data_IF_335189816646
#
_entry.id   IF_335189816646
#
_cell.length_a   1.000
_cell.length_b   1.000
_cell.length_c   1.000
_cell.angle_alpha   90.00
_cell.angle_beta   90.00
_cell.angle_gamma   90.00
#
_symmetry.space_group_name_H-M   'P 1'
#
loop_
_entity.id
_entity.type
_entity.pdbx_description
1 polymer ?
#
# COMPACT_ATOMS: atom_id res chain seq x y z
N UNK A 1 -17.32 -20.26 10.76
CA UNK A 1 -17.32 -19.02 10.09
C UNK A 1 -16.05 -18.70 10.77
N UNK A 2 -14.77 -18.03 10.77
CA UNK A 2 -13.99 -17.39 11.38
C UNK A 2 -14.64 -16.14 11.99
N UNK A 3 -14.59 -15.48 13.34
CA UNK A 3 -15.07 -14.47 13.45
C UNK A 3 -14.94 -12.96 13.11
N UNK A 4 -15.42 -12.10 12.34
CA UNK A 4 -14.75 -10.62 11.59
C UNK A 4 -13.75 -10.03 12.40
N UNK A 5 -13.81 -10.27 14.16
CA UNK A 5 -12.72 -9.90 14.92
C UNK A 5 -11.19 -10.19 14.18
N UNK A 6 -11.08 -11.65 13.93
CA UNK A 6 -9.52 -11.77 13.09
C UNK A 6 -9.05 -11.30 12.38
N UNK A 7 -9.79 -10.48 11.59
CA UNK A 7 -9.44 -10.06 10.00
C UNK A 7 -9.76 -8.13 9.82
N UNK A 8 -10.61 -7.61 10.61
CA UNK A 8 -11.11 -6.44 10.53
C UNK A 8 -11.46 -5.78 12.52
N UNK A 9 -10.89 -4.46 12.93
CA UNK A 9 -11.21 -4.37 14.43
C UNK A 9 -12.09 -3.51 14.09
N UNK A 10 -13.07 -3.01 15.02
CA UNK A 10 -14.42 -2.39 15.35
C UNK A 10 -14.19 -0.99 14.83
N UNK A 11 -12.50 -0.64 14.94
CA UNK A 11 -12.89 1.25 15.69
C UNK A 11 -11.05 1.03 15.50
N UNK A 12 -11.04 2.73 15.42
CA UNK A 12 -9.21 3.26 15.38
C UNK A 12 -9.03 2.82 17.01
N UNK A 13 -9.60 2.85 17.99
CA UNK A 13 -9.31 2.82 19.05
C UNK A 13 -8.24 0.92 19.21
N UNK A 14 -9.28 0.16 18.68
CA UNK A 14 -8.93 -1.53 18.66
C UNK A 14 -7.58 -1.35 17.93
N UNK A 15 -7.68 -0.84 17.00
CA UNK A 15 -6.29 -0.27 15.80
C UNK A 15 -5.25 -0.26 16.35
N UNK A 16 -5.26 0.92 17.07
CA UNK A 16 -4.27 1.55 17.69
C UNK A 16 -3.73 0.57 18.93
N UNK A 17 -4.76 -0.19 19.45
CA UNK A 17 -4.26 -1.41 21.25
C UNK A 17 -3.39 -2.51 20.30
N UNK A 18 -4.53 -2.92 18.73
CA UNK A 18 -3.21 -4.05 18.36
C UNK A 18 -1.94 -3.48 17.57
N UNK A 19 -2.12 -2.31 17.55
CA UNK A 19 -0.68 -1.87 17.15
C UNK A 19 0.32 -1.87 17.92
N UNK A 20 -0.06 -1.59 19.39
CA UNK A 20 0.63 -1.40 19.93
C UNK A 20 1.27 -3.02 20.48
N UNK A 21 0.41 -3.46 20.63
CA UNK A 21 0.99 -5.08 20.77
C UNK A 21 1.72 -5.61 20.19
N UNK A 22 2.25 -4.98 18.40
CA UNK A 22 2.59 -5.95 17.69
C UNK A 22 3.96 -5.11 17.47
N UNK A 23 3.40 -3.36 17.90
CA UNK A 23 5.09 -2.54 17.73
C UNK A 23 6.23 -3.14 19.06
N UNK A 24 5.21 -4.12 19.90
CA UNK A 24 5.78 -3.89 21.22
C UNK A 24 6.81 -5.12 20.94
N UNK A 25 6.02 -6.18 20.22
CA UNK A 25 6.85 -7.37 19.34
C UNK A 25 8.09 -6.91 18.48
N UNK A 26 7.99 -5.87 17.85
CA UNK A 26 8.78 -5.25 16.88
C UNK A 26 8.30 -5.58 15.57
N UNK A 27 7.28 -5.72 15.41
CA UNK A 27 6.21 -5.19 14.15
C UNK A 27 5.97 -4.25 13.53
N UNK A 28 6.25 -3.69 12.73
CA UNK A 28 5.83 -2.35 12.02
C UNK A 28 4.31 -2.80 11.55
N UNK A 29 3.62 -1.67 11.71
CA UNK A 29 1.88 -2.15 11.30
C UNK A 29 1.66 -1.24 9.96
N UNK A 30 0.29 -1.31 9.15
CA UNK A 30 -0.14 -0.65 8.07
C UNK A 30 -1.40 -0.36 8.68
N UNK A 31 -2.44 0.60 8.95
CA UNK A 31 -3.55 1.19 9.66
C UNK A 31 -4.25 1.27 8.07
N UNK A 32 -5.41 0.53 7.95
CA UNK A 32 -6.48 0.41 6.62
C UNK A 32 -8.14 0.72 7.32
N UNK A 33 -8.59 2.19 7.05
CA UNK A 33 -9.35 2.78 7.07
C UNK A 33 -10.40 1.55 6.07
N UNK A 34 -11.30 1.05 6.24
CA UNK A 34 -11.55 -0.06 4.91
C UNK A 34 -13.02 0.47 4.38
N UNK A 35 -13.17 1.87 4.13
CA UNK A 35 -13.88 2.57 3.50
C UNK A 35 -13.21 2.33 1.57
N UNK A 36 -14.30 2.05 0.65
CA UNK A 36 -13.44 1.65 -0.02
C UNK A 36 -14.90 2.29 -0.96
N UNK A 37 -14.68 2.43 -2.57
CA UNK A 37 -15.75 3.27 -3.42
C UNK A 37 -17.09 4.22 -3.17
N UNK A 38 -16.21 5.38 -2.68
CA UNK A 38 -17.00 6.20 -2.64
C UNK A 38 -17.65 6.55 -3.70
N UNK A 39 -19.22 6.50 -4.05
CA UNK A 39 -19.95 7.20 -4.94
C UNK A 39 -20.28 8.86 -5.03
N UNK A 40 -19.96 9.45 -4.21
CA UNK A 40 -20.08 11.21 -3.67
C UNK A 40 -18.93 11.48 -3.06
N UNK A 41 -19.67 12.91 -3.16
CA UNK A 41 -18.25 14.05 -2.59
C UNK A 41 -18.51 13.52 -0.71
N UNK A 42 -19.70 13.38 -0.04
CA UNK A 42 -19.92 13.08 1.28
C UNK A 42 -18.96 11.57 1.77
N UNK A 43 -19.16 10.42 0.87
CA UNK A 43 -18.36 9.66 1.15
C UNK A 43 -16.67 9.51 1.12
N UNK A 44 -16.86 10.38 0.25
CA UNK A 44 -14.91 11.16 0.04
C UNK A 44 -14.04 11.30 1.19
N UNK A 45 -15.33 12.54 1.33
CA UNK A 45 -14.71 13.23 2.66
C UNK A 45 -15.01 12.40 3.65
N UNK A 46 -15.77 11.38 4.10
CA UNK A 46 -15.75 10.51 5.53
C UNK A 46 -14.65 9.75 5.09
N UNK A 47 -14.12 9.37 4.02
CA UNK A 47 -12.90 8.58 4.06
C UNK A 47 -11.60 9.42 4.60
N UNK A 48 -11.55 10.51 3.32
CA UNK A 48 -10.50 11.36 4.36
C UNK A 48 -10.39 12.06 5.46
N UNK A 49 -11.28 11.69 6.07
CA UNK A 49 -11.16 12.37 7.73
C UNK A 49 -11.14 10.91 8.15
N UNK A 50 -11.58 10.19 7.51
CA UNK A 50 -10.61 8.69 8.69
C UNK A 50 -9.25 8.44 8.42
N UNK A 51 -8.63 8.73 7.30
CA UNK A 51 -7.13 8.60 6.67
C UNK A 51 -6.37 9.53 7.85
N UNK A 52 -7.26 10.71 7.96
CA UNK A 52 -6.37 11.54 8.63
C UNK A 52 -6.92 11.36 10.17
N UNK A 53 -7.65 10.95 10.94
CA UNK A 53 -7.76 10.56 12.12
C UNK A 53 -7.03 9.50 12.37
N UNK A 54 -6.56 8.40 11.22
CA UNK A 54 -5.31 7.18 11.33
C UNK A 54 -3.89 7.59 11.94
N UNK A 55 -4.06 8.47 10.76
CA UNK A 55 -2.49 8.97 10.78
C UNK A 55 -2.52 10.32 12.12
N UNK A 56 -3.46 10.82 12.60
CA UNK A 56 -3.26 11.58 13.70
C UNK A 56 -3.34 10.59 14.89
N UNK A 57 -3.76 9.64 15.40
CA UNK A 57 -3.36 8.60 16.54
C UNK A 57 -2.04 7.96 16.27
N UNK A 58 -1.99 7.44 15.13
CA UNK A 58 -0.77 6.92 14.82
C UNK A 58 0.63 8.07 15.84
N UNK A 59 0.56 9.49 14.88
CA UNK A 59 1.34 10.38 15.58
C UNK A 59 1.44 10.73 17.08
N UNK A 60 0.44 10.33 17.63
CA UNK A 60 -0.14 11.14 19.20
C UNK A 60 0.22 10.12 20.21
N UNK A 61 -0.21 8.99 19.26
CA UNK A 61 0.84 7.82 20.25
C UNK A 61 2.16 6.97 19.60
N UNK A 62 3.04 7.61 19.21
CA UNK A 62 3.92 7.25 18.81
C UNK A 62 4.24 5.67 18.01
N UNK A 63 3.28 5.63 17.75
CA UNK A 63 3.09 3.89 16.85
C UNK A 63 3.88 3.91 15.92
N UNK A 64 4.42 2.64 15.45
CA UNK A 64 5.23 2.39 14.68
C UNK A 64 4.13 1.93 13.46
N UNK A 65 3.80 2.62 12.65
CA UNK A 65 2.60 2.02 11.71
C UNK A 65 2.75 3.43 10.26
N UNK A 66 2.13 2.99 9.53
CA UNK A 66 1.74 3.73 8.26
C UNK A 66 0.12 3.50 8.19
N UNK A 67 -0.48 4.40 7.37
CA UNK A 67 -1.27 4.01 6.73
C UNK A 67 -1.22 4.03 5.19
N UNK A 68 -2.45 2.54 4.97
CA UNK A 68 -2.91 2.55 3.58
C UNK A 68 -3.72 2.54 2.83
N UNK A 69 -4.06 3.45 2.14
CA UNK A 69 -4.97 4.14 1.03
C UNK A 69 -5.27 3.71 -0.20
N UNK A 70 -7.03 3.84 -0.17
CA UNK A 70 -7.81 3.20 -1.61
C UNK A 70 -7.99 4.69 -2.55
N UNK A 71 -7.84 4.88 -3.52
CA UNK A 71 -8.02 5.81 -4.30
C UNK A 71 -9.33 5.90 -4.69
N UNK A 72 -10.37 4.56 -4.44
CA UNK A 72 -11.38 4.48 -5.05
C UNK A 72 -12.39 5.07 -3.24
N UNK A 73 -11.92 4.62 -1.95
CA UNK A 73 -11.99 5.48 -1.30
C UNK A 73 -12.21 7.28 -1.01
N UNK A 74 -11.51 7.25 -2.08
CA UNK A 74 -11.10 9.36 -2.29
C UNK A 74 -12.11 9.50 -3.39
N UNK A 75 -13.09 8.59 -4.25
CA UNK A 75 -13.79 9.02 -4.94
C UNK A 75 -13.01 8.87 -6.72
N UNK A 76 -11.91 8.19 -6.83
CA UNK A 76 -10.87 8.31 -8.06
C UNK A 76 -12.25 7.00 -9.07
N UNK A 77 -12.45 5.85 -8.61
CA UNK A 77 -13.22 5.35 -9.12
C UNK A 77 -14.62 5.91 -9.74
N UNK A 78 -15.54 6.55 -9.31
CA UNK A 78 -16.75 7.34 -9.66
C UNK A 78 -16.50 8.61 -10.37
N UNK A 79 -15.05 9.07 -10.63
CA UNK A 79 -14.58 10.31 -11.35
C UNK A 79 -15.16 11.52 -11.02
N UNK A 80 -15.12 11.72 -9.50
CA UNK A 80 -14.80 12.80 -8.94
C UNK A 80 -13.63 13.47 -8.68
N UNK A 81 -14.14 15.15 -9.31
CA UNK A 81 -12.75 16.14 -9.78
C UNK A 81 -12.16 16.17 -8.96
N UNK A 82 -12.56 15.83 -7.53
CA UNK A 82 -11.13 16.60 -6.22
C UNK A 82 -10.19 15.06 -5.41
N UNK A 83 -10.80 14.02 -6.02
CA UNK A 83 -9.99 12.62 -5.63
C UNK A 83 -8.51 13.21 -5.21
N UNK A 84 -7.72 13.54 -6.27
CA UNK A 84 -6.48 13.85 -6.11
C UNK A 84 -6.12 14.67 -5.50
N UNK A 85 -6.51 16.21 -4.77
CA UNK A 85 -6.57 17.23 -4.45
C UNK A 85 -6.69 16.02 -2.57
N UNK A 86 -7.81 15.45 -2.45
CA UNK A 86 -7.87 14.64 -1.04
C UNK A 86 -6.66 13.51 -0.92
N UNK A 87 -6.25 13.05 -1.80
CA UNK A 87 -4.80 12.28 -1.72
C UNK A 87 -3.45 13.11 -1.44
N UNK A 88 -3.02 14.30 -2.07
CA UNK A 88 -2.20 15.01 -1.56
C UNK A 88 -2.53 15.62 0.54
N UNK A 89 -3.49 15.90 0.25
CA UNK A 89 -4.12 16.54 1.77
C UNK A 89 -3.66 15.68 2.80
N UNK A 90 -3.76 14.23 2.56
CA UNK A 90 -3.27 12.64 3.09
C UNK A 90 -2.08 12.79 3.28
N UNK A 91 -1.47 13.02 1.75
CA UNK A 91 0.38 12.83 2.04
C UNK A 91 0.79 13.65 2.56
N UNK A 92 0.30 14.73 2.54
CA UNK A 92 0.71 16.46 3.14
C UNK A 92 1.18 16.01 4.84
N UNK A 93 -0.56 15.81 5.16
CA UNK A 93 -0.42 15.68 6.67
C UNK A 93 0.25 14.18 7.36
N UNK A 94 0.25 13.00 6.37
CA UNK A 94 1.40 12.14 7.10
C UNK A 94 2.53 12.43 6.88
N UNK A 95 3.54 13.28 6.10
CA UNK A 95 4.09 14.27 6.17
C UNK A 95 4.63 15.13 7.37
N UNK A 96 3.78 15.43 7.87
CA UNK A 96 3.93 17.08 8.51
C UNK A 96 4.16 16.59 10.05
N UNK A 97 3.89 15.20 10.01
CA UNK A 97 3.17 14.11 11.29
C UNK A 97 4.42 12.93 11.38
N UNK A 98 5.30 12.72 9.98
CA UNK A 98 6.01 11.77 10.25
C UNK A 98 5.50 10.00 10.09
N UNK A 99 4.57 10.13 9.50
CA UNK A 99 3.62 8.86 9.27
C UNK A 99 3.92 8.70 7.81
N UNK A 100 4.03 7.20 8.08
CA UNK A 100 4.29 7.11 6.37
C UNK A 100 3.21 6.49 5.60
N UNK A 101 2.62 6.74 4.23
CA UNK A 101 1.44 6.78 3.55
C UNK A 101 1.94 5.66 2.65
N UNK A 102 1.19 4.63 2.66
CA UNK A 102 0.97 3.68 0.95
C UNK A 102 -0.02 3.49 0.20
N UNK A 103 -0.14 3.73 -0.75
CA UNK A 103 -1.58 3.63 -2.00
C UNK A 103 -1.19 1.82 -2.15
N UNK A 104 -2.37 1.82 -1.77
CA UNK A 104 -2.77 0.26 -2.28
C UNK A 104 -3.31 0.42 -3.58
N UNK A 105 -2.94 -0.30 -4.38
CA UNK A 105 -3.10 -0.86 -5.48
C UNK A 105 -4.37 -1.84 -6.13
N UNK A 106 -5.41 -1.04 -6.54
CA UNK A 106 -6.71 -1.41 -6.78
C UNK A 106 -6.89 -2.08 -7.97
N UNK A 107 -8.11 -2.54 -8.65
CA UNK A 107 -8.73 -3.17 -9.88
C UNK A 107 -7.80 -2.43 -11.46
N UNK A 108 -7.37 -3.08 -12.59
CA UNK A 108 -6.59 -2.64 -13.79
C UNK A 108 -6.73 -0.92 -13.82
N UNK A 109 -8.79 -0.66 -13.77
CA UNK A 109 -8.76 0.88 -14.39
C UNK A 109 -8.30 2.12 -13.25
N UNK A 110 -7.72 1.36 -12.06
CA UNK A 110 -6.86 2.18 -11.05
C UNK A 110 -5.67 2.29 -11.10
N UNK A 111 -4.76 1.20 -12.09
CA UNK A 111 -3.32 1.06 -11.87
C UNK A 111 -2.48 2.21 -12.81
N UNK A 112 -2.90 3.02 -13.48
CA UNK A 112 -2.66 4.52 -14.17
C UNK A 112 -2.86 5.58 -13.23
N UNK A 113 -3.96 5.39 -12.83
CA UNK A 113 -4.60 6.76 -11.89
C UNK A 113 -3.17 6.73 -10.42
N UNK A 114 -3.15 5.31 -9.95
CA UNK A 114 -2.38 5.02 -8.91
C UNK A 114 -1.15 6.11 -8.98
N UNK A 115 -0.30 5.25 -9.75
CA UNK A 115 0.90 5.86 -10.58
C UNK A 115 1.48 6.97 -10.54
N UNK A 116 0.25 7.62 -11.91
CA UNK A 116 0.60 9.03 -11.83
C UNK A 116 0.45 9.94 -10.65
N UNK A 117 -0.13 9.73 -9.61
CA UNK A 117 -0.54 10.39 -8.32
C UNK A 117 0.37 10.19 -7.21
N UNK A 118 1.47 8.96 -7.34
CA UNK A 118 1.92 8.82 -6.77
C UNK A 118 3.65 9.37 -7.14
N UNK A 119 3.74 9.35 -8.44
CA UNK A 119 4.69 10.25 -9.04
C UNK A 119 4.75 12.09 -8.97
N UNK A 120 3.21 12.64 -8.99
CA UNK A 120 2.99 13.91 -8.93
C UNK A 120 3.23 14.23 -7.31
N UNK A 121 2.94 13.25 -6.34
CA UNK A 121 3.23 13.44 -4.46
C UNK A 121 5.09 13.50 -4.62
N UNK A 122 5.52 12.59 -5.44
CA UNK A 122 7.23 12.44 -5.54
C UNK A 122 7.70 13.68 -5.72
N UNK A 123 7.10 14.76 -6.63
CA UNK A 123 7.53 15.88 -7.42
C UNK A 123 7.37 16.71 -6.39
N UNK A 124 6.04 16.70 -5.22
CA UNK A 124 5.83 17.75 -4.38
C UNK A 124 6.75 17.30 -3.46
N UNK A 125 7.83 16.50 -3.13
CA UNK A 125 8.73 15.77 -2.38
C UNK A 125 8.47 15.25 -0.94
N UNK A 126 7.32 14.10 -1.38
CA UNK A 126 6.34 13.46 -0.24
C UNK A 126 6.42 12.00 -0.94
N UNK A 127 6.73 11.20 -1.64
CA UNK A 127 6.69 10.00 -2.10
C UNK A 127 6.17 9.14 -1.01
N UNK A 128 4.45 8.24 -1.64
CA UNK A 128 3.85 7.69 -0.58
C UNK A 128 4.57 6.05 -1.06
N UNK A 129 4.67 5.46 -0.73
CA UNK A 129 4.36 3.92 -1.25
C UNK A 129 3.63 3.63 -2.26
N UNK A 130 3.74 1.86 -2.92
CA UNK A 130 3.24 2.00 -3.79
C UNK A 130 2.75 0.21 -4.20
N UNK A 131 2.03 -0.08 -4.09
CA UNK A 131 1.88 -1.43 -4.45
C UNK A 131 1.83 -2.07 -6.02
N UNK A 132 1.90 -2.94 -5.94
CA UNK A 132 2.93 -3.31 -7.08
C UNK A 132 2.00 -5.10 -7.76
N UNK A 133 1.58 -5.29 -8.50
CA UNK A 133 0.84 -6.36 -8.63
C UNK A 133 1.16 -7.27 -9.86
N UNK A 134 2.00 -8.70 -9.26
CA UNK A 134 2.62 -9.45 -9.64
C UNK A 134 1.60 -10.12 -11.06
N UNK A 135 0.31 -10.31 -11.15
CA UNK A 135 -0.60 -11.42 -12.07
C UNK A 135 -1.13 -10.10 -13.26
N UNK A 136 -0.36 -8.78 -13.27
CA UNK A 136 -0.84 -8.34 -14.68
C UNK A 136 0.51 -8.24 -15.75
N UNK A 137 0.19 -8.14 -16.81
CA UNK A 137 1.24 -8.12 -18.15
C UNK A 137 2.17 -6.80 -17.94
N UNK A 138 1.46 -5.66 -17.47
CA UNK A 138 2.32 -4.49 -17.27
C UNK A 138 3.06 -4.29 -15.99
N UNK A 139 3.32 -4.72 -15.13
CA UNK A 139 3.87 -4.74 -13.68
C UNK A 139 5.51 -4.60 -14.18
N UNK A 140 6.27 -5.23 -15.14
CA UNK A 140 7.16 -5.27 -15.09
C UNK A 140 7.64 -3.60 -15.43
N UNK A 141 7.04 -3.16 -16.45
CA UNK A 141 7.28 -1.71 -17.05
C UNK A 141 6.97 -0.73 -15.94
N UNK A 142 5.96 -1.04 -15.38
CA UNK A 142 5.26 0.10 -14.15
C UNK A 142 6.76 -0.21 -13.16
N UNK A 143 6.82 -1.12 -12.76
CA UNK A 143 7.97 -1.55 -11.49
C UNK A 143 9.08 -0.69 -11.89
N UNK A 144 9.44 -0.64 -13.11
CA UNK A 144 10.54 0.44 -13.47
C UNK A 144 10.68 1.39 -13.35
N UNK A 145 9.51 1.70 -13.72
CA UNK A 145 9.21 3.33 -13.89
C UNK A 145 9.10 4.12 -12.55
N UNK A 146 8.20 3.38 -11.74
CA UNK A 146 8.03 3.52 -10.23
C UNK A 146 9.47 3.61 -9.65
N UNK A 147 10.52 2.78 -9.81
CA UNK A 147 11.91 2.95 -9.17
C UNK A 147 12.31 3.76 -9.60
N UNK A 148 12.44 3.91 -10.89
CA UNK A 148 12.92 5.37 -11.30
C UNK A 148 12.70 6.94 -10.94
N UNK A 149 11.37 7.10 -10.68
CA UNK A 149 10.54 8.17 -9.86
C UNK A 149 11.04 8.40 -8.46
N UNK A 150 11.61 7.17 -7.94
CA UNK A 150 12.49 7.33 -6.23
C UNK A 150 10.71 7.13 -5.75
N UNK A 151 9.95 6.35 -5.75
CA UNK A 151 8.98 5.53 -5.40
C UNK A 151 9.45 4.01 -4.75
N UNK A 152 8.98 4.36 -3.39
CA UNK A 152 9.18 2.35 -2.89
C UNK A 152 7.95 1.70 -3.44
N UNK A 153 8.64 0.75 -3.88
CA UNK A 153 7.16 -0.39 -4.59
C UNK A 153 6.98 -1.64 -3.34
N UNK A 154 5.76 -2.03 -3.28
CA UNK A 154 5.24 -2.73 -2.15
C UNK A 154 4.62 -4.13 -3.34
N UNK A 155 5.67 -4.99 -3.35
CA UNK A 155 5.04 -5.94 -4.29
C UNK A 155 4.11 -7.29 -3.77
N UNK A 156 2.72 -7.41 -4.38
CA UNK A 156 1.73 -8.18 -3.67
C UNK A 156 1.69 -9.01 -5.10
N UNK A 157 0.85 -10.44 -5.22
CA UNK A 157 0.29 -11.17 -6.34
C UNK A 157 -0.87 -10.68 -7.01
N UNK A 158 -1.42 -9.76 -6.34
CA UNK A 158 -2.97 -9.05 -6.78
C UNK A 158 -4.22 -9.96 -6.31
N UNK A 159 -5.12 -8.97 -6.34
CA UNK A 159 -6.71 -9.10 -5.48
C UNK A 159 -7.64 -9.24 -6.13
N UNK A 160 -7.44 -8.44 -6.98
CA UNK A 160 -8.54 -8.12 -8.72
C UNK A 160 -8.52 -9.44 -9.41
N UNK A 161 -9.13 -9.20 -11.26
CA UNK A 161 -9.07 -9.40 -11.98
C UNK A 161 -7.83 -9.30 -12.25
N UNK A 162 -6.42 -10.27 -12.43
CA UNK A 162 -5.50 -9.16 -13.65
C UNK A 162 -4.87 -10.96 -14.76
N UNK A 163 -4.42 -10.44 -15.39
CA UNK A 163 -3.89 -10.38 -17.08
C UNK A 163 -4.07 -12.51 -16.84
N UNK A 164 -3.76 -12.98 -15.43
CA UNK A 164 -3.53 -14.41 -15.11
C UNK A 164 -4.07 -15.15 -13.86
N UNK A 165 -5.31 -15.79 -13.84
CA UNK A 165 -4.92 -16.37 -12.61
C UNK A 165 -4.29 -18.26 -12.36
N UNK A 166 -3.35 -17.88 -13.28
CA UNK A 166 -2.63 -19.19 -12.71
C UNK A 166 -1.80 -18.88 -11.91
N UNK A 167 -1.56 -19.99 -10.63
CA UNK A 167 -0.37 -19.54 -8.89
C UNK A 167 0.56 -20.26 -9.51
N UNK A 168 0.67 -20.54 -10.27
CA UNK A 168 2.51 -20.79 -10.26
C UNK A 168 3.30 -19.61 -11.65
N UNK A 169 2.09 -18.83 -12.22
CA UNK A 169 2.41 -18.08 -13.47
C UNK A 169 2.47 -17.00 -12.49
N UNK A 170 1.95 -16.21 -11.46
CA UNK A 170 2.09 -15.62 -10.39
C UNK A 170 2.94 -15.57 -9.85
N UNK A 171 2.87 -16.75 -9.10
CA UNK A 171 4.90 -17.32 -8.44
C UNK A 171 5.88 -16.30 -9.26
N UNK A 172 5.66 -17.28 -10.39
CA UNK A 172 6.48 -16.42 -11.24
C UNK A 172 7.16 -15.57 -11.49
N UNK A 173 5.93 -14.49 -12.14
CA UNK A 173 6.17 -13.44 -12.23
C UNK A 173 6.41 -12.43 -10.83
N UNK A 174 6.31 -12.46 -10.11
CA UNK A 174 5.99 -11.71 -8.56
C UNK A 174 8.14 -12.38 -8.33
N UNK A 175 8.58 -13.41 -8.31
CA UNK A 175 9.95 -13.15 -8.12
C UNK A 175 10.68 -12.77 -9.66
N UNK A 176 10.21 -12.67 -10.62
CA UNK A 176 10.49 -11.46 -11.63
C UNK A 176 10.34 -10.24 -11.16
N UNK A 177 9.45 -9.85 -10.92
CA UNK A 177 9.87 -8.68 -9.90
C UNK A 177 10.65 -8.19 -8.73
N UNK A 178 10.40 -8.79 -8.17
CA UNK A 178 11.58 -8.96 -6.98
C UNK A 178 12.53 -8.79 -7.46
N UNK A 179 12.89 -9.74 -8.79
CA UNK A 179 14.50 -9.25 -9.42
C UNK A 179 14.95 -7.82 -9.89
N UNK A 180 13.85 -7.15 -10.53
CA UNK A 180 13.58 -5.93 -10.75
C UNK A 180 13.83 -5.11 -9.92
N UNK A 181 13.53 -5.21 -8.87
CA UNK A 181 13.30 -4.85 -7.88
C UNK A 181 14.67 -4.66 -6.74
N UNK A 182 15.52 -6.04 -6.77
CA UNK A 182 16.48 -5.74 -6.43
C UNK A 182 17.67 -5.37 -6.92
N UNK A 183 17.53 -5.48 -8.78
CA UNK A 183 18.68 -4.91 -9.70
C UNK A 183 18.96 -3.79 -9.03
N UNK A 184 17.82 -2.95 -8.67
CA UNK A 184 17.51 -1.14 -8.68
C UNK A 184 18.34 -1.02 -7.41
N UNK A 185 18.87 -1.56 -6.29
CA UNK A 185 19.28 -1.39 -5.33
C UNK A 185 18.83 -0.89 -4.01
N UNK A 186 17.36 -0.40 -4.84
CA UNK A 186 16.41 0.10 -3.47
C UNK A 186 15.51 -0.49 -2.64
N UNK A 187 15.42 -0.24 -1.36
CA UNK A 187 14.31 -0.63 -0.35
C UNK A 187 12.89 -1.14 -0.44
N UNK A 188 12.44 -2.28 -0.74
CA UNK A 188 11.08 -2.68 -1.29
C UNK A 188 10.47 -3.73 -0.67
N UNK A 189 9.05 -3.33 -0.30
CA UNK A 189 8.26 -4.17 0.68
C UNK A 189 8.02 -5.63 -0.14
N UNK A 190 7.91 -7.32 0.51
CA UNK A 190 7.23 -8.05 0.09
C UNK A 190 5.53 -8.53 0.88
N UNK A 191 4.91 -8.60 0.19
CA UNK A 191 3.24 -8.44 0.76
C UNK A 191 2.94 -9.54 -0.02
N UNK A 192 3.34 -10.65 1.05
CA UNK A 192 2.72 -12.40 0.31
C UNK A 192 2.93 -12.75 1.93
N UNK A 193 1.75 -13.86 2.04
CA UNK A 193 2.36 -15.06 3.03
C UNK A 193 2.23 -16.59 2.26
N UNK A 194 2.93 -16.49 0.88
CA UNK A 194 3.28 -17.86 0.33
C UNK A 194 4.22 -18.26 0.66
N UNK A 195 4.88 -19.40 1.55
CA UNK A 195 6.03 -19.94 2.39
C UNK A 195 7.39 -19.55 0.85
N UNK A 196 7.05 -20.13 -0.14
CA UNK A 196 7.36 -20.69 -1.04
C UNK A 196 8.01 -19.16 -1.57
N UNK A 197 7.57 -18.03 -2.22
CA UNK A 197 8.04 -17.07 -2.29
C UNK A 197 9.38 -16.40 -1.06
N UNK A 198 8.27 -16.45 0.41
CA UNK A 198 9.21 -15.98 1.37
C UNK A 198 10.49 -16.85 1.28
N UNK A 199 10.77 -18.02 1.05
CA UNK A 199 11.75 -19.16 1.54
C UNK A 199 13.20 -18.86 0.62
N UNK A 200 12.35 -18.33 -0.80
CA UNK A 200 13.64 -18.10 -2.07
C UNK A 200 13.92 -16.74 -1.53
N UNK A 201 12.56 -15.56 -1.41
CA UNK A 201 13.44 -14.29 -1.30
C UNK A 201 14.53 -13.97 0.06
N UNK A 202 14.23 -14.57 1.47
CA UNK A 202 15.15 -14.92 2.10
C UNK A 202 16.44 -15.54 1.93
N UNK A 203 16.64 -16.03 1.08
CA UNK A 203 17.34 -16.81 0.40
C UNK A 203 18.32 -16.22 -0.37
N UNK A 204 17.60 -15.38 -1.47
CA UNK A 204 18.56 -14.57 -2.46
C UNK A 204 18.97 -13.70 -2.27
N UNK A 205 18.06 -12.60 -1.26
CA UNK A 205 18.17 -11.46 -1.18
C UNK A 205 19.22 -10.83 -0.01
N UNK A 206 19.87 -9.84 -0.45
CA UNK A 206 19.98 -8.80 0.93
C UNK A 206 19.40 -8.47 1.83
N UNK A 207 19.62 -8.70 2.76
CA UNK A 207 18.23 -8.80 3.81
C UNK A 207 17.89 -7.35 4.36
N UNK A 208 18.53 -6.18 3.78
CA UNK A 208 19.11 -4.48 4.08
C UNK A 208 17.62 -4.01 3.34
N UNK A 209 17.41 -5.12 1.96
CA UNK A 209 17.20 -4.21 0.67
C UNK A 209 14.89 -4.86 0.95
N UNK A 210 14.88 -5.88 1.68
CA UNK A 210 13.89 -6.24 1.77
C UNK A 210 12.99 -6.33 2.68
N UNK A 211 12.03 -5.26 3.21
CA UNK A 211 11.13 -5.33 4.31
C UNK A 211 9.49 -6.49 3.77
N UNK A 212 9.30 -7.49 4.94
CA UNK A 212 7.96 -8.34 4.78
C UNK A 212 7.06 -7.56 5.74
N UNK A 213 5.80 -7.49 4.72
CA UNK A 213 4.35 -7.16 5.28
C UNK A 213 3.62 -7.79 5.23
N UNK A 214 2.70 -8.17 5.71
CA UNK A 214 0.94 -8.86 5.57
C UNK A 214 0.30 -8.26 5.78
#
# INVERSE_FOLDING_TARGET
MTPPERWALPDLEAAAARCRERNAAGIRCILAPLEEYAGDEAAAGRAEAAYRAAIGLIAAEGLDAAVAVKLSALGAAAGLEDWGDRLGRIVDEGRRRHVGIEIDMEGAALVGPAIAAAEEEEEAGAPPGLAVQAYLDRSPADLRRILRAGIAPRLVKGAYIGDTGDFSDIQRRFMDLAAIALESGRPFSVGTHDPDLVGRLVQTADRRLIEFGF
#
